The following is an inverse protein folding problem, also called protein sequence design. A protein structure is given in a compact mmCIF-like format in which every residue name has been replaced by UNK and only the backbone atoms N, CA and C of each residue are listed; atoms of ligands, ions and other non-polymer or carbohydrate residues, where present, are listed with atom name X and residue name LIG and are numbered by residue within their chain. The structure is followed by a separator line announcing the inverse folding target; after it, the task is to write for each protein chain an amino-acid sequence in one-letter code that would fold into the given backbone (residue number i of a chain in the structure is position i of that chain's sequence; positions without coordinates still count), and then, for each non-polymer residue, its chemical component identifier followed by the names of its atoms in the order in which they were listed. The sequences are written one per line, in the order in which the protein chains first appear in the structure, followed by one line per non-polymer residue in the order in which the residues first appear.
data_IF_972206914440
#
_entry.id   IF_972206914440
#
_cell.length_a   1.000
_cell.length_b   1.000
_cell.length_c   1.000
_cell.angle_alpha   90.00
_cell.angle_beta   90.00
_cell.angle_gamma   90.00
#
_symmetry.space_group_name_H-M   'P 1'
#
loop_
_entity.id
_entity.type
_entity.pdbx_description
1 polymer ?
#
# COMPACT_ATOMS: atom_id res chain seq x y z
N UNK A 1 -24.31 21.94 -13.38
CA UNK A 1 -23.16 21.14 -12.18
C UNK A 1 -21.41 21.13 -13.20
N UNK A 2 -20.62 22.08 -12.83
CA UNK A 2 -19.37 21.97 -12.93
C UNK A 2 -18.77 20.94 -13.01
N UNK A 3 -18.60 20.25 -13.81
CA UNK A 3 -17.68 18.99 -14.18
C UNK A 3 -16.25 19.22 -13.23
N UNK A 4 -16.10 18.91 -12.01
CA UNK A 4 -14.88 18.88 -10.71
C UNK A 4 -13.70 18.03 -11.88
N UNK A 5 -12.72 19.34 -12.59
CA UNK A 5 -11.81 18.67 -13.02
C UNK A 5 -11.22 17.56 -12.50
N UNK A 6 -10.62 16.34 -12.28
CA UNK A 6 -9.81 16.09 -11.92
C UNK A 6 -8.59 16.36 -11.62
N UNK A 7 -7.95 16.51 -10.60
CA UNK A 7 -6.20 17.31 -10.80
C UNK A 7 -5.41 15.57 -11.49
N UNK A 8 -4.67 16.01 -12.49
CA UNK A 8 -3.66 15.50 -13.17
C UNK A 8 -2.45 15.51 -12.51
N UNK A 9 -2.16 14.78 -12.11
CA UNK A 9 -0.78 14.01 -10.89
C UNK A 9 0.17 13.43 -12.20
N UNK A 10 0.95 13.85 -12.53
CA UNK A 10 2.12 13.38 -13.13
C UNK A 10 2.99 12.81 -11.81
N UNK A 11 3.26 11.32 -11.11
CA UNK A 11 4.05 10.93 -11.16
C UNK A 11 5.72 11.17 -11.82
N UNK A 12 6.77 12.06 -11.42
CA UNK A 12 8.16 12.53 -11.89
C UNK A 12 8.74 11.04 -12.41
N UNK A 13 10.10 11.51 -13.36
CA UNK A 13 10.66 10.68 -13.60
C UNK A 13 11.10 9.38 -12.48
N UNK A 14 10.98 8.28 -12.73
CA UNK A 14 11.11 7.29 -11.45
C UNK A 14 12.12 6.39 -12.21
N UNK A 15 13.36 5.83 -11.30
CA UNK A 15 14.09 5.58 -11.74
C UNK A 15 13.91 3.56 -11.40
N UNK A 16 12.87 3.51 -10.90
CA UNK A 16 12.22 1.97 -10.16
C UNK A 16 10.73 2.12 -10.05
N UNK A 17 9.50 0.96 -9.98
CA UNK A 17 8.68 1.01 -9.16
C UNK A 17 8.85 1.60 -7.92
N UNK A 18 9.54 1.36 -7.04
CA UNK A 18 9.62 1.69 -5.66
C UNK A 18 9.69 3.15 -5.29
N UNK A 19 10.50 3.99 -6.56
CA UNK A 19 10.26 5.24 -6.10
C UNK A 19 8.64 5.78 -6.73
N UNK A 20 8.48 5.09 -7.73
CA UNK A 20 7.09 5.65 -8.12
C UNK A 20 6.09 5.53 -6.98
N UNK A 21 6.24 4.91 -6.16
CA UNK A 21 5.19 3.93 -4.87
C UNK A 21 5.39 4.88 -4.19
N UNK A 22 7.08 5.46 -3.29
CA UNK A 22 7.27 6.04 -2.58
C UNK A 22 6.78 7.55 -2.80
N UNK A 23 7.05 7.60 -4.30
CA UNK A 23 6.53 9.62 -4.39
C UNK A 23 4.79 9.70 -4.66
N UNK A 24 4.05 9.04 -4.88
CA UNK A 24 2.55 8.48 -4.59
C UNK A 24 2.09 8.25 -3.24
N UNK A 25 3.07 8.12 -2.66
CA UNK A 25 2.82 7.42 -0.92
C UNK A 25 2.73 9.03 -0.65
N UNK A 26 3.80 9.75 -0.94
CA UNK A 26 4.49 11.03 0.04
C UNK A 26 3.30 12.02 -0.48
N UNK A 27 2.85 12.02 -1.82
CA UNK A 27 1.68 12.98 -2.16
C UNK A 27 0.16 12.83 -1.21
N UNK A 28 0.07 11.58 -1.35
CA UNK A 28 -1.59 11.17 -0.50
C UNK A 28 -1.48 10.57 0.54
N UNK A 29 0.01 10.54 0.79
CA UNK A 29 0.11 10.13 2.90
C UNK A 29 -0.91 10.78 3.60
N UNK A 30 -1.40 11.43 3.58
CA UNK A 30 -2.85 11.76 4.85
C UNK A 30 -4.05 11.41 4.05
N UNK A 31 -4.42 10.90 3.01
CA UNK A 31 -5.68 10.48 2.36
C UNK A 31 -5.50 8.45 2.99
N UNK A 32 -4.20 8.24 2.90
CA UNK A 32 -3.95 6.80 2.72
C UNK A 32 -3.80 6.47 4.23
N UNK A 33 -3.46 7.25 4.97
CA UNK A 33 -3.65 7.32 6.68
C UNK A 33 -5.02 6.83 7.05
N UNK A 34 -5.27 8.05 6.57
CA UNK A 34 -7.04 8.64 7.34
C UNK A 34 -8.26 6.89 6.17
N UNK A 35 -7.43 6.72 5.39
CA UNK A 35 -8.04 5.65 4.83
C UNK A 35 -8.10 4.08 5.44
N UNK A 36 -7.08 4.19 6.06
CA UNK A 36 -6.77 2.47 6.92
C UNK A 36 -7.13 2.82 8.00
N UNK A 37 -6.41 3.78 8.98
CA UNK A 37 -7.24 4.26 10.06
C UNK A 37 -8.49 4.34 10.12
N UNK A 38 -9.25 4.78 9.61
CA UNK A 38 -11.13 4.29 9.39
C UNK A 38 -11.42 3.37 8.95
N UNK A 39 -10.22 2.24 8.59
CA UNK A 39 -10.85 0.50 8.25
C UNK A 39 -11.68 -0.23 9.30
N UNK A 40 -12.54 0.07 9.53
CA UNK A 40 -12.71 -1.33 10.60
C UNK A 40 -12.33 -3.02 10.53
N UNK A 41 -12.72 -3.25 9.17
CA UNK A 41 -12.72 -4.54 8.99
C UNK A 41 -11.07 -4.94 9.29
N UNK A 42 -10.29 -3.68 8.38
CA UNK A 42 -8.59 -3.86 8.43
C UNK A 42 -7.83 -4.18 9.80
N UNK A 43 -8.78 -2.72 10.84
CA UNK A 43 -8.33 -3.09 12.03
C UNK A 43 -9.07 -3.75 13.06
N UNK A 44 -10.08 -4.09 13.43
CA UNK A 44 -10.19 -5.05 13.82
C UNK A 44 -10.41 -6.72 13.45
N UNK A 45 -10.68 -6.87 12.04
CA UNK A 45 -10.42 -8.37 11.87
C UNK A 45 -9.10 -8.91 11.35
N UNK A 46 -8.54 -8.31 10.35
CA UNK A 46 -7.65 -8.51 9.46
C UNK A 46 -5.43 -8.35 10.42
N UNK A 47 -5.60 -7.15 10.80
CA UNK A 47 -4.89 -7.06 11.64
C UNK A 47 -4.52 -7.65 13.12
N UNK A 48 -5.24 -8.34 13.56
CA UNK A 48 -5.33 -8.96 15.00
C UNK A 48 -5.57 -10.46 14.30
N UNK A 49 -5.82 -11.02 13.16
CA UNK A 49 -5.37 -12.26 12.36
C UNK A 49 -4.23 -12.26 12.21
N UNK A 50 -3.86 -11.03 11.25
CA UNK A 50 -2.25 -11.74 10.94
C UNK A 50 -1.37 -11.42 12.18
N UNK A 51 -2.14 -11.27 13.39
CA UNK A 51 -0.97 -11.55 14.42
C UNK A 51 -1.03 -12.75 15.29
N UNK A 52 -2.24 -14.01 14.37
CA UNK A 52 -2.26 -15.13 14.99
C UNK A 52 -1.48 -16.15 14.53
N UNK A 53 -0.70 -17.20 15.21
CA UNK A 53 0.42 -18.24 14.66
C UNK A 53 -0.15 -19.07 13.61
N UNK A 54 -1.57 -19.17 13.33
CA UNK A 54 -2.17 -19.41 12.15
C UNK A 54 -2.24 -18.87 10.95
N UNK A 55 -2.04 -17.86 10.77
CA UNK A 55 -1.98 -16.21 9.69
C UNK A 55 -0.65 -16.84 8.89
N UNK A 56 0.40 -16.90 9.88
CA UNK A 56 1.85 -16.81 9.44
C UNK A 56 1.79 -17.42 7.70
N UNK A 57 1.54 -19.19 8.30
CA UNK A 57 1.67 -19.64 7.12
C UNK A 57 0.91 -19.60 5.53
N UNK A 58 -0.37 -19.19 5.78
CA UNK A 58 -1.25 -17.81 4.39
C UNK A 58 -0.32 -17.00 4.24
N UNK A 59 -0.09 -16.02 4.86
CA UNK A 59 0.59 -14.64 4.45
C UNK A 59 2.05 -14.95 4.12
N UNK A 60 2.41 -15.82 4.83
CA UNK A 60 3.87 -15.85 3.70
C UNK A 60 3.58 -16.29 2.25
N UNK A 61 2.59 -17.23 2.10
CA UNK A 61 2.75 -18.08 1.02
C UNK A 61 2.03 -16.59 -0.07
N UNK A 62 0.84 -16.29 0.85
CA UNK A 62 0.57 -14.93 -0.48
C UNK A 62 1.39 -13.72 -0.73
N UNK A 63 2.42 -13.14 0.72
CA UNK A 63 3.58 -12.74 0.21
C UNK A 63 4.67 -13.08 -1.25
N UNK A 64 4.83 -14.61 -0.75
CA UNK A 64 5.72 -14.83 -1.92
C UNK A 64 5.02 -15.36 -2.96
N UNK A 65 3.24 -15.77 -3.49
CA UNK A 65 3.11 -15.11 -4.68
C UNK A 65 3.07 -14.33 -5.33
N UNK A 66 2.86 -13.25 -4.57
CA UNK A 66 2.47 -11.83 -4.81
C UNK A 66 3.76 -11.15 -5.40
N UNK A 67 4.93 -11.18 -4.78
CA UNK A 67 6.57 -10.72 -5.08
C UNK A 67 6.89 -11.40 -6.24
N UNK A 68 6.78 -12.86 -6.16
CA UNK A 68 7.01 -13.49 -7.20
C UNK A 68 6.39 -13.13 -8.74
N UNK A 69 4.84 -13.13 -8.70
CA UNK A 69 4.19 -13.46 -10.36
C UNK A 69 4.25 -11.35 -10.28
N UNK A 70 4.50 -10.67 -9.59
CA UNK A 70 4.05 -9.14 -9.68
C UNK A 70 5.40 -8.19 -9.11
N UNK A 71 6.28 -8.35 -9.43
CA UNK A 71 7.66 -8.20 -8.60
C UNK A 71 7.86 -6.57 -8.83
N UNK A 72 7.17 -5.95 -9.87
CA UNK A 72 7.27 -4.39 -10.05
C UNK A 72 6.34 -3.86 -9.31
N UNK A 73 4.98 -4.32 -9.39
CA UNK A 73 3.68 -3.56 -8.40
C UNK A 73 4.30 -4.23 -6.75
N UNK A 74 4.78 -5.26 -6.98
CA UNK A 74 5.18 -5.73 -5.09
C UNK A 74 5.87 -4.26 -4.90
N UNK A 75 6.74 -4.36 -5.44
CA UNK A 75 7.73 -2.84 -4.97
C UNK A 75 6.92 -1.44 -5.23
N UNK A 76 6.35 -1.17 -5.84
CA UNK A 76 5.61 -0.27 -6.23
C UNK A 76 4.65 -0.14 -4.73
N UNK A 77 4.22 -1.01 -4.16
CA UNK A 77 3.10 -1.16 -3.00
C UNK A 77 4.23 -0.72 -1.84
N UNK A 78 5.07 -1.51 -1.69
CA UNK A 78 6.61 -1.29 -0.89
C UNK A 78 6.84 0.11 -0.90
N UNK A 79 7.14 0.91 -1.88
CA UNK A 79 7.48 2.26 -1.55
C UNK A 79 6.35 3.05 -1.32
N UNK A 80 4.96 2.80 -1.89
CA UNK A 80 3.81 3.73 -1.26
C UNK A 80 3.61 3.31 0.24
N UNK A 81 3.72 1.77 0.66
CA UNK A 81 3.81 2.45 2.00
C UNK A 81 4.83 2.92 3.04
N UNK A 82 5.83 2.89 2.68
CA UNK A 82 7.24 3.89 3.06
C UNK A 82 6.91 5.44 2.95
N UNK A 83 6.42 5.68 1.68
CA UNK A 83 5.91 7.53 1.27
C UNK A 83 4.95 7.47 2.06
N UNK A 84 3.99 6.75 2.57
CA UNK A 84 2.69 7.28 3.02
C UNK A 84 3.08 7.08 4.51
N UNK A 85 3.93 6.77 5.22
CA UNK A 85 4.00 6.02 6.68
C UNK A 85 3.12 4.61 7.26
N UNK A 86 2.82 4.57 6.18
CA UNK A 86 1.65 3.03 6.63
C UNK A 86 2.37 2.37 6.23
N UNK A 87 2.51 1.19 7.76
CA UNK A 87 3.37 -0.27 7.07
C UNK A 87 2.42 -1.14 6.29
N UNK A 88 3.40 -1.52 5.23
CA UNK A 88 2.80 -2.95 4.47
C UNK A 88 2.56 -4.07 5.07
N UNK A 89 3.26 -4.31 6.25
CA UNK A 89 4.09 -5.48 6.73
C UNK A 89 3.73 -5.23 8.45
N UNK A 90 2.66 -5.23 9.29
CA UNK A 90 2.72 -5.61 10.78
C UNK A 90 3.54 -6.59 11.19
#
# INVERSE_FOLDING_TARGET
MESEKLEMFEVGPCKDSYEMGFLIGQRFSQRIRNRVDADTILQNQLRPFAQTPQSESLLKALFDNNQSKFPLYWDELLGTAAGSGVPLLD
#
